data_IF_894865531019
#
_entry.id   IF_894865531019
#
_cell.length_a   1.000
_cell.length_b   1.000
_cell.length_c   1.000
_cell.angle_alpha   90.00
_cell.angle_beta   90.00
_cell.angle_gamma   90.00
#
_symmetry.space_group_name_H-M   'P 1'
#
loop_
_entity.id
_entity.type
_entity.pdbx_description
1 polymer ?
#
# COMPACT_ATOMS: atom_id res chain seq x y z
N UNK A 1 -22.23 30.04 9.61
CA UNK A 1 -21.08 29.99 11.05
C UNK A 1 -22.97 29.96 11.51
N UNK A 2 -23.26 28.83 12.74
CA UNK A 2 -24.02 29.22 13.61
C UNK A 2 -23.56 28.75 14.84
N UNK A 3 -23.27 29.76 15.71
CA UNK A 3 -23.05 29.53 17.56
C UNK A 3 -23.85 28.82 18.02
N UNK A 4 -23.88 27.80 18.53
CA UNK A 4 -24.93 26.97 19.21
C UNK A 4 -24.57 28.18 20.92
N UNK A 5 -25.71 28.56 21.22
CA UNK A 5 -25.70 28.82 22.30
C UNK A 5 -25.52 28.30 23.88
N UNK A 6 -24.38 27.76 24.15
CA UNK A 6 -24.34 27.12 25.35
C UNK A 6 -25.31 27.36 26.48
N UNK A 7 -26.06 27.35 26.18
CA UNK A 7 -27.11 27.32 27.86
C UNK A 7 -26.19 26.26 28.88
N UNK A 8 -25.88 26.48 30.24
CA UNK A 8 -25.75 25.75 30.86
C UNK A 8 -26.92 24.24 31.19
N UNK A 9 -26.16 24.23 32.43
CA UNK A 9 -27.36 23.19 32.78
C UNK A 9 -28.53 23.37 32.64
N UNK A 10 -29.76 22.51 32.49
CA UNK A 10 -30.98 22.94 31.89
C UNK A 10 -31.38 23.09 33.38
N UNK A 11 -32.43 24.44 33.59
CA UNK A 11 -32.94 24.47 34.97
C UNK A 11 -33.77 23.74 35.91
N UNK A 12 -34.27 22.72 35.32
CA UNK A 12 -34.66 21.44 35.73
C UNK A 12 -33.36 21.03 36.65
N UNK A 13 -32.47 20.65 35.97
CA UNK A 13 -31.24 20.21 36.52
C UNK A 13 -30.30 20.49 37.87
N UNK A 14 -30.86 22.21 37.62
CA UNK A 14 -29.89 22.89 38.53
C UNK A 14 -30.95 22.90 39.86
N UNK A 15 -32.11 23.10 39.51
CA UNK A 15 -32.88 22.77 41.00
C UNK A 15 -32.84 21.30 41.55
N UNK A 16 -32.38 20.57 40.71
CA UNK A 16 -31.92 18.44 41.50
C UNK A 16 -30.76 19.16 42.33
N UNK A 17 -29.81 19.49 41.64
CA UNK A 17 -28.54 19.67 42.41
C UNK A 17 -28.80 20.69 43.70
N UNK A 18 -29.92 21.40 43.59
CA UNK A 18 -29.46 22.95 45.03
C UNK A 18 -30.88 21.86 45.77
N UNK A 19 -31.49 21.10 45.62
CA UNK A 19 -32.11 20.37 46.46
C UNK A 19 -31.68 19.40 47.28
N UNK A 20 -30.34 18.27 46.78
CA UNK A 20 -29.30 17.50 46.66
C UNK A 20 -28.79 18.12 47.68
N UNK A 21 -28.33 19.19 47.68
CA UNK A 21 -27.07 19.82 48.46
C UNK A 21 -28.08 20.49 49.76
N UNK A 22 -29.60 20.82 49.81
CA UNK A 22 -30.07 21.10 50.83
C UNK A 22 -30.90 20.04 51.36
N UNK A 23 -30.97 19.22 51.17
CA UNK A 23 -30.77 17.98 51.67
C UNK A 23 -30.39 18.02 53.41
N UNK A 24 -31.27 17.81 54.19
CA UNK A 24 -30.87 18.06 56.11
C UNK A 24 -29.45 16.76 56.16
N UNK A 25 -28.63 16.98 56.40
CA UNK A 25 -28.03 15.80 56.94
C UNK A 25 -28.11 14.85 57.91
N UNK A 26 -28.73 13.37 57.93
CA UNK A 26 -28.82 12.63 58.36
C UNK A 26 -28.04 12.85 59.90
N UNK A 27 -28.05 12.66 61.11
CA UNK A 27 -27.80 12.69 62.57
C UNK A 27 -26.36 12.23 62.36
N UNK A 28 -25.31 13.28 62.38
CA UNK A 28 -23.75 12.91 62.66
C UNK A 28 -22.97 12.34 60.87
N UNK A 29 -24.11 12.89 59.78
CA UNK A 29 -23.13 13.10 58.61
C UNK A 29 -23.01 14.68 58.09
N UNK A 30 -21.61 14.22 57.06
CA UNK A 30 -21.62 15.88 56.67
C UNK A 30 -22.42 16.36 55.37
N UNK A 31 -23.17 17.37 55.32
CA UNK A 31 -23.91 17.69 54.43
C UNK A 31 -23.00 17.69 53.30
N UNK A 32 -23.87 17.21 51.63
CA UNK A 32 -23.53 16.91 50.69
C UNK A 32 -22.86 17.72 50.31
N UNK A 33 -21.57 18.04 49.86
CA UNK A 33 -21.13 18.53 48.26
C UNK A 33 -21.63 18.99 46.81
N UNK A 34 -21.65 20.32 46.50
CA UNK A 34 -21.79 20.88 45.47
C UNK A 34 -21.58 19.31 44.27
N UNK A 35 -20.17 18.60 44.53
CA UNK A 35 -19.90 17.98 43.68
C UNK A 35 -20.31 16.97 43.83
N UNK A 36 -20.57 16.22 45.43
CA UNK A 36 -21.16 14.95 45.20
C UNK A 36 -22.94 14.93 44.88
N UNK A 37 -23.02 16.30 44.96
CA UNK A 37 -25.10 16.01 43.81
C UNK A 37 -24.62 16.35 43.04
N UNK A 38 -23.81 16.50 42.44
CA UNK A 38 -23.31 16.91 40.73
C UNK A 38 -23.15 15.19 40.37
N UNK A 39 -22.51 14.41 41.42
CA UNK A 39 -21.60 13.10 41.23
C UNK A 39 -22.86 12.00 41.28
N UNK A 40 -23.85 12.09 42.24
CA UNK A 40 -25.05 11.75 42.32
C UNK A 40 -26.61 12.01 41.12
N UNK A 41 -26.53 13.31 40.26
CA UNK A 41 -27.23 13.17 39.68
C UNK A 41 -26.85 12.98 38.32
N UNK A 42 -25.64 12.82 38.06
CA UNK A 42 -24.95 12.97 36.33
C UNK A 42 -25.37 11.39 35.58
N UNK A 43 -25.32 10.21 36.80
CA UNK A 43 -25.51 9.45 35.70
C UNK A 43 -26.79 9.02 35.69
N UNK A 44 -28.09 10.07 36.39
CA UNK A 44 -29.65 10.08 35.86
C UNK A 44 -29.93 10.81 34.65
N UNK A 45 -28.68 11.65 34.32
CA UNK A 45 -28.78 12.66 33.14
C UNK A 45 -28.14 11.59 31.89
N UNK A 46 -29.04 12.05 30.85
CA UNK A 46 -28.48 12.00 29.65
C UNK A 46 -27.29 12.85 28.73
N UNK A 47 -26.41 13.23 29.62
CA UNK A 47 -25.73 14.69 29.60
C UNK A 47 -24.38 14.31 28.77
N UNK A 48 -23.76 12.95 29.66
CA UNK A 48 -22.66 12.49 29.18
C UNK A 48 -22.76 11.63 27.86
N UNK A 49 -23.55 11.20 27.70
CA UNK A 49 -24.37 10.72 26.43
C UNK A 49 -24.48 11.86 25.34
N UNK A 50 -24.88 12.79 25.39
CA UNK A 50 -25.26 13.59 24.67
C UNK A 50 -23.86 14.52 24.10
N UNK A 51 -22.87 14.87 25.06
CA UNK A 51 -21.45 15.18 24.90
C UNK A 51 -20.84 14.22 24.41
N UNK A 52 -20.85 12.91 24.05
CA UNK A 52 -19.71 11.64 24.14
C UNK A 52 -19.04 11.36 24.78
N UNK A 53 -19.29 11.57 26.26
CA UNK A 53 -18.59 11.07 27.35
C UNK A 53 -18.87 9.61 28.05
N UNK A 54 -20.10 8.90 27.44
CA UNK A 54 -20.48 7.80 27.89
C UNK A 54 -19.32 6.80 27.54
N UNK A 55 -19.06 6.02 28.42
CA UNK A 55 -18.55 4.72 27.82
C UNK A 55 -19.42 3.95 27.74
N UNK A 56 -19.35 3.59 26.12
CA UNK A 56 -20.03 3.00 25.98
C UNK A 56 -19.91 1.69 26.08
N UNK A 57 -20.77 0.71 26.83
CA UNK A 57 -20.82 0.04 27.00
C UNK A 57 -19.68 -1.00 25.79
N UNK A 58 -18.60 -2.10 26.14
CA UNK A 58 -17.88 -2.19 25.12
C UNK A 58 -18.59 -3.24 23.79
N UNK A 59 -19.27 -2.96 22.88
CA UNK A 59 -19.64 -3.17 21.78
C UNK A 59 -18.85 -4.65 21.20
N UNK A 60 -19.52 -5.87 21.60
CA UNK A 60 -19.09 -7.37 21.75
C UNK A 60 -18.17 -7.16 20.22
N UNK A 61 -18.77 -6.41 19.22
CA UNK A 61 -18.66 -6.50 17.77
C UNK A 61 -17.40 -5.41 17.41
N UNK A 62 -16.35 -4.76 18.37
CA UNK A 62 -16.03 -3.86 17.46
C UNK A 62 -14.68 -5.15 17.65
N UNK A 63 -14.08 -5.61 18.84
CA UNK A 63 -12.86 -6.57 18.33
C UNK A 63 -12.89 -7.71 17.65
N UNK A 64 -14.44 -8.04 17.23
CA UNK A 64 -14.73 -9.11 16.16
C UNK A 64 -14.15 -8.49 14.79
N UNK A 65 -14.44 -7.08 14.21
CA UNK A 65 -14.39 -6.07 13.26
C UNK A 65 -13.10 -6.30 13.23
N UNK A 66 -12.48 -5.61 14.09
CA UNK A 66 -10.46 -5.83 13.66
C UNK A 66 -10.01 -6.76 13.80
N UNK A 67 -10.63 -8.23 14.39
CA UNK A 67 -9.83 -9.04 13.90
C UNK A 67 -10.00 -9.56 12.78
N UNK A 68 -11.11 -9.32 12.16
CA UNK A 68 -11.70 -9.53 10.70
C UNK A 68 -10.98 -8.81 9.83
N UNK A 69 -10.62 -7.76 9.88
CA UNK A 69 -9.80 -6.60 9.11
C UNK A 69 -8.09 -7.54 9.52
N UNK A 70 -7.66 -7.75 10.28
CA UNK A 70 -6.19 -8.04 10.57
C UNK A 70 -6.24 -9.74 9.64
N UNK A 71 -7.15 -10.32 9.67
CA UNK A 71 -7.43 -11.84 8.88
C UNK A 71 -6.81 -11.44 7.21
N UNK A 72 -7.92 -10.49 7.08
CA UNK A 72 -7.53 -10.08 5.44
C UNK A 72 -6.85 -9.49 4.98
N UNK A 73 -6.20 -8.36 5.79
CA UNK A 73 -4.35 -8.16 5.67
C UNK A 73 -3.55 -9.00 5.64
N UNK A 74 -3.63 -9.99 6.69
CA UNK A 74 -3.02 -10.99 6.59
C UNK A 74 -2.70 -11.79 5.35
N UNK A 75 -3.86 -11.89 4.80
CA UNK A 75 -4.41 -12.81 3.83
C UNK A 75 -4.08 -12.07 2.60
N UNK A 76 -3.99 -10.59 2.50
CA UNK A 76 -3.84 -9.90 1.05
C UNK A 76 -1.88 -9.97 1.24
N UNK A 77 -1.74 -9.86 2.40
CA UNK A 77 0.47 -9.84 2.12
C UNK A 77 0.80 -11.30 2.06
N UNK A 78 0.23 -11.98 2.31
CA UNK A 78 0.52 -13.68 2.16
C UNK A 78 0.38 -13.85 0.29
N UNK A 79 -0.50 -12.93 -0.12
CA UNK A 79 -0.49 -13.73 -1.36
C UNK A 79 -0.13 -12.57 -2.53
N UNK A 80 0.57 -11.35 -1.71
CA UNK A 80 1.29 -10.21 -1.98
C UNK A 80 3.08 -11.01 -2.27
N UNK A 81 3.36 -11.15 -1.28
CA UNK A 81 4.27 -12.24 -0.98
C UNK A 81 4.79 -13.19 -1.87
N UNK A 82 3.87 -13.91 -1.93
CA UNK A 82 3.48 -14.84 -3.05
C UNK A 82 3.86 -14.40 -4.54
N UNK A 83 2.76 -13.76 -5.20
CA UNK A 83 2.81 -13.26 -6.32
C UNK A 83 4.51 -12.82 -6.78
N UNK A 84 5.09 -11.65 -5.46
CA UNK A 84 6.41 -11.24 -5.58
C UNK A 84 7.59 -12.68 -5.82
N UNK A 85 7.43 -13.34 -5.11
CA UNK A 85 8.33 -14.76 -5.19
C UNK A 85 7.97 -15.27 -6.61
N UNK A 86 7.23 -15.25 -7.67
CA UNK A 86 6.56 -15.58 -8.16
C UNK A 86 7.45 -15.32 -9.83
N UNK A 87 6.79 -13.57 -9.55
CA UNK A 87 7.34 -12.49 -10.47
C UNK A 87 9.02 -12.68 -10.26
N UNK A 88 9.91 -12.72 -9.09
CA UNK A 88 10.87 -13.14 -8.92
C UNK A 88 11.63 -14.00 -9.71
N UNK A 89 11.18 -15.24 -9.40
CA UNK A 89 11.47 -16.29 -10.58
C UNK A 89 11.44 -16.26 -11.98
N UNK A 90 10.35 -15.51 -12.36
CA UNK A 90 10.04 -15.56 -13.73
C UNK A 90 10.84 -14.32 -14.14
N UNK A 91 11.56 -13.45 -13.10
CA UNK A 91 12.46 -12.05 -14.10
C UNK A 91 13.76 -12.93 -14.06
N UNK A 92 14.55 -13.88 -13.32
CA UNK A 92 15.56 -14.41 -13.34
C UNK A 92 15.71 -15.63 -14.38
N UNK A 93 14.89 -16.17 -14.64
CA UNK A 93 14.30 -17.23 -16.04
C UNK A 93 14.85 -16.55 -16.83
N UNK A 94 14.13 -14.76 -16.98
CA UNK A 94 14.21 -13.92 -18.00
C UNK A 94 15.19 -13.59 -18.68
N UNK A 95 15.91 -13.05 -17.43
CA UNK A 95 17.90 -12.53 -17.58
C UNK A 95 18.45 -13.74 -18.29
N UNK A 96 18.14 -15.01 -18.13
CA UNK A 96 19.14 -16.10 -18.28
C UNK A 96 19.02 -15.69 -19.65
N UNK A 97 17.61 -16.20 -20.49
CA UNK A 97 17.29 -16.08 -21.33
C UNK A 97 17.62 -15.22 -22.77
N UNK A 98 17.86 -13.66 -21.65
CA UNK A 98 18.30 -12.36 -22.80
C UNK A 98 19.84 -12.71 -22.23
N UNK A 99 20.57 -13.68 -21.67
CA UNK A 99 22.21 -13.45 -21.75
C UNK A 99 22.33 -14.32 -22.98
N UNK A 100 21.44 -16.01 -22.51
CA UNK A 100 21.53 -16.88 -24.23
C UNK A 100 21.43 -15.96 -24.94
N UNK A 101 20.49 -15.55 -25.67
CA UNK A 101 19.92 -14.48 -26.58
C UNK A 101 20.51 -13.72 -27.18
N UNK A 102 21.01 -13.11 -26.04
CA UNK A 102 22.41 -11.36 -26.59
C UNK A 102 23.70 -12.26 -27.18
N UNK A 103 24.29 -13.65 -26.42
CA UNK A 103 25.29 -14.24 -26.74
C UNK A 103 25.10 -14.97 -28.60
N UNK A 104 23.90 -15.96 -28.70
CA UNK A 104 23.50 -15.74 -29.37
C UNK A 104 23.65 -15.23 -31.05
N UNK A 105 22.80 -13.92 -30.50
CA UNK A 105 23.27 -13.02 -31.63
C UNK A 105 24.58 -12.44 -31.98
N UNK A 106 25.34 -12.55 -30.77
CA UNK A 106 26.87 -12.34 -30.95
C UNK A 106 27.39 -13.31 -31.82
N UNK A 107 26.85 -14.38 -31.95
CA UNK A 107 27.70 -15.47 -33.04
C UNK A 107 27.54 -15.58 -33.96
N UNK A 108 26.29 -14.88 -34.17
CA UNK A 108 25.24 -14.97 -35.91
C UNK A 108 26.21 -13.65 -36.51
N UNK A 109 26.62 -12.14 -35.42
CA UNK A 109 27.28 -11.18 -35.91
C UNK A 109 28.29 -11.07 -36.62
N UNK A 110 29.31 -12.32 -35.78
CA UNK A 110 30.64 -12.80 -36.24
C UNK A 110 30.87 -13.49 -37.04
N UNK A 111 29.87 -14.69 -37.18
CA UNK A 111 29.32 -15.38 -38.67
C UNK A 111 29.21 -14.48 -39.82
N UNK A 112 28.42 -13.45 -39.72
CA UNK A 112 27.99 -12.79 -40.64
C UNK A 112 29.28 -11.78 -41.31
N UNK A 113 29.92 -11.37 -40.10
CA UNK A 113 31.18 -10.21 -40.38
C UNK A 113 32.24 -11.43 -41.61
N UNK A 114 32.21 -12.83 -41.22
CA UNK A 114 33.33 -14.06 -41.91
C UNK A 114 33.02 -13.94 -43.43
N UNK A 115 31.63 -14.14 -43.20
CA UNK A 115 30.81 -14.06 -44.47
C UNK A 115 31.03 -12.82 -45.09
N UNK A 116 30.85 -11.77 -45.15
CA UNK A 116 31.78 -11.29 -45.67
C UNK A 116 33.02 -10.51 -46.35
N UNK A 117 33.84 -10.77 -45.36
CA UNK A 117 34.90 -10.71 -45.49
C UNK A 117 35.35 -11.55 -46.53
N UNK A 118 34.94 -13.06 -46.94
CA UNK A 118 35.30 -13.98 -47.33
C UNK A 118 34.19 -13.12 -48.72
N UNK A 119 33.09 -13.53 -49.18
CA UNK A 119 32.49 -12.48 -49.60
C UNK A 119 33.37 -11.63 -50.75
N UNK A 120 33.98 -10.33 -50.22
CA UNK A 120 34.90 -9.34 -50.93
C UNK A 120 36.11 -10.21 -51.23
N UNK A 121 36.84 -10.93 -50.60
CA UNK A 121 37.79 -11.76 -51.22
C UNK A 121 37.68 -12.72 -52.36
N UNK A 122 36.45 -13.50 -52.55
CA UNK A 122 36.32 -14.28 -53.38
C UNK A 122 35.56 -12.84 -54.92
N UNK A 123 35.48 -11.87 -54.04
CA UNK A 123 34.56 -10.62 -55.44
C UNK A 123 35.93 -10.13 -56.08
N UNK A 124 37.27 -9.84 -54.94
CA UNK A 124 38.15 -9.69 -55.70
C UNK A 124 39.30 -10.56 -56.32
N UNK A 125 39.04 -11.74 -56.62
CA UNK A 125 40.05 -12.95 -57.16
C UNK A 125 39.32 -13.19 -58.42
N UNK A 126 37.35 -13.00 -57.89
CA UNK A 126 36.76 -13.12 -60.12
C UNK A 126 37.46 -11.60 -60.58
N UNK A 127 37.28 -10.42 -59.89
CA UNK A 127 37.94 -9.23 -60.50
C UNK A 127 39.44 -9.49 -61.39
N UNK A 128 40.27 -9.94 -60.46
CA UNK A 128 41.59 -10.35 -60.88
C UNK A 128 41.48 -11.23 -61.96
N UNK A 129 41.19 -12.54 -61.72
CA UNK A 129 40.82 -13.67 -62.50
C UNK A 129 40.26 -12.72 -63.93
N UNK A 130 38.81 -12.36 -64.04
CA UNK A 130 38.38 -11.73 -65.18
C UNK A 130 39.62 -10.57 -65.57
N UNK A 131 40.30 -9.57 -65.28
CA UNK A 131 40.88 -8.90 -66.00
C UNK A 131 42.50 -9.79 -66.74
N UNK A 132 42.55 -10.75 -65.73
CA UNK A 132 43.53 -11.68 -66.93
C UNK A 132 43.30 -12.38 -67.87
N UNK A 133 42.06 -12.94 -68.10
CA UNK A 133 40.89 -13.06 -69.12
C UNK A 133 40.86 -12.36 -70.20
N UNK A 134 40.46 -11.22 -69.76
CA UNK A 134 40.53 -9.73 -70.89
C UNK A 134 41.85 -9.73 -71.67
N UNK A 135 43.26 -10.03 -70.79
CA UNK A 135 44.32 -9.42 -71.15
C UNK A 135 44.59 -10.50 -71.99
N UNK A 136 44.30 -11.75 -71.99
CA UNK A 136 44.98 -12.71 -72.73
C UNK A 136 44.05 -12.79 -74.00
N UNK A 137 43.21 -12.69 -74.00
CA UNK A 137 42.26 -12.20 -75.81
C UNK A 137 42.69 -11.29 -76.00
N UNK A 138 43.21 -10.46 -75.94
CA UNK A 138 43.45 -8.87 -76.22
C UNK A 138 45.08 -9.33 -76.99
N UNK A 139 45.64 -10.77 -76.18
CA UNK A 139 47.00 -11.18 -77.11
C UNK A 139 46.49 -12.06 -78.14
N UNK A 140 45.61 -12.37 -78.78
CA UNK A 140 45.13 -13.33 -79.95
C UNK A 140 44.55 -13.13 -80.60
N UNK A 141 44.43 -11.49 -80.73
CA UNK A 141 43.96 -10.60 -81.90
C UNK A 141 45.34 -9.95 -82.23
#
# INVERSE_FOLDING_TARGET
>A
MHYGSKTGFSEPIKRVIEAVVAEPAEDGQVPKTPTEAVAQVLPKSKFLQNVGFEPVAPKRNAKSAVSACVQELEAEVELEKQGAAALRDELEILKLKAVESEDARQKQREEIEILKKQGEENRKQAEETNSLLRRLLSLKE
#
